data_IF_951741752531
#
_entry.id   IF_951741752531
#
_cell.length_a   1.000
_cell.length_b   1.000
_cell.length_c   1.000
_cell.angle_alpha   90.00
_cell.angle_beta   90.00
_cell.angle_gamma   90.00
#
_symmetry.space_group_name_H-M   'P 1'
#
loop_
_entity.id
_entity.type
_entity.pdbx_description
1 polymer ?
#
# COMPACT_ATOMS: atom_id res chain seq x y z
N UNK A 1 37.33 -29.85 15.01
CA UNK A 1 35.84 -29.27 14.29
C UNK A 1 35.92 -27.88 15.44
N UNK A 2 36.31 -28.26 16.54
CA UNK A 2 35.36 -27.62 17.89
C UNK A 2 36.75 -26.21 17.56
N UNK A 3 37.66 -25.77 17.55
CA UNK A 3 38.85 -25.00 17.71
C UNK A 3 38.67 -23.91 16.21
N UNK A 4 37.63 -24.65 15.30
CA UNK A 4 37.11 -23.17 13.95
C UNK A 4 35.91 -22.79 14.63
N UNK A 5 34.78 -23.40 14.97
CA UNK A 5 33.78 -22.92 15.78
C UNK A 5 33.77 -21.58 16.71
N UNK A 6 34.85 -21.54 18.01
CA UNK A 6 35.11 -20.54 18.46
C UNK A 6 36.14 -19.43 17.10
N UNK A 7 36.60 -19.61 16.57
CA UNK A 7 36.79 -18.58 15.56
C UNK A 7 35.81 -18.22 14.26
N UNK A 8 35.11 -18.81 13.62
CA UNK A 8 33.63 -18.27 13.44
C UNK A 8 32.80 -17.55 14.16
N UNK A 9 32.61 -17.91 15.86
CA UNK A 9 31.68 -17.01 16.67
C UNK A 9 32.52 -15.35 16.73
N UNK A 10 33.60 -15.56 16.38
CA UNK A 10 34.26 -14.29 17.24
C UNK A 10 34.05 -13.31 15.83
N UNK A 11 34.42 -13.73 14.78
CA UNK A 11 33.80 -12.83 13.40
C UNK A 11 32.59 -12.62 13.06
N UNK A 12 31.48 -13.78 13.69
CA UNK A 12 30.18 -13.29 13.86
C UNK A 12 29.76 -11.87 14.77
N UNK A 13 30.51 -11.99 16.02
CA UNK A 13 29.98 -10.72 16.86
C UNK A 13 30.73 -9.35 16.27
N UNK A 14 32.12 -9.80 15.83
CA UNK A 14 32.34 -8.11 15.57
C UNK A 14 32.04 -7.78 14.37
N UNK A 15 31.23 -8.37 13.15
CA UNK A 15 30.75 -7.81 12.37
C UNK A 15 29.43 -7.77 11.71
N UNK A 16 28.36 -8.80 13.21
CA UNK A 16 27.16 -8.69 13.19
C UNK A 16 26.69 -7.21 14.23
N UNK A 17 27.93 -6.86 15.03
CA UNK A 17 27.77 -5.25 15.81
C UNK A 17 27.94 -4.52 15.04
N UNK A 18 28.64 -4.54 13.56
CA UNK A 18 28.65 -3.41 12.46
C UNK A 18 27.63 -3.14 11.89
N UNK A 19 26.93 -4.44 11.62
CA UNK A 19 25.32 -4.43 10.67
C UNK A 19 24.33 -3.87 11.62
N UNK A 20 24.01 -4.60 12.79
CA UNK A 20 23.02 -4.56 13.51
C UNK A 20 23.60 -3.08 14.92
N UNK A 21 24.91 -3.12 14.87
CA UNK A 21 24.70 -2.10 16.28
C UNK A 21 24.86 -0.72 16.20
N UNK A 22 24.54 -0.30 14.71
CA UNK A 22 24.10 1.40 14.25
C UNK A 22 23.10 1.58 14.28
N UNK A 23 21.85 0.55 14.31
CA UNK A 23 20.55 0.58 14.85
C UNK A 23 20.10 0.43 16.17
N UNK A 24 20.59 -0.16 16.91
CA UNK A 24 20.54 -1.02 18.10
C UNK A 24 19.59 -2.07 17.88
N UNK A 25 19.35 -2.77 16.31
CA UNK A 25 18.65 -3.88 16.12
C UNK A 25 18.47 -4.95 16.99
N UNK A 26 19.30 -5.35 16.95
CA UNK A 26 19.97 -6.65 18.14
C UNK A 26 20.98 -6.29 19.02
N UNK A 27 21.21 -7.33 20.30
CA UNK A 27 22.45 -7.41 20.85
C UNK A 27 22.95 -8.16 20.25
N UNK A 28 24.35 -7.85 21.26
CA UNK A 28 25.54 -9.57 20.61
C UNK A 28 24.95 -10.92 21.50
N UNK A 29 24.46 -11.09 22.35
CA UNK A 29 24.50 -11.86 22.68
C UNK A 29 22.70 -12.63 21.42
N UNK A 30 21.86 -11.72 21.45
CA UNK A 30 20.92 -12.15 20.22
C UNK A 30 21.99 -13.13 18.78
N UNK A 31 22.82 -12.18 18.22
CA UNK A 31 23.42 -12.19 17.03
C UNK A 31 24.39 -13.52 17.27
N UNK A 32 24.58 -13.53 18.45
CA UNK A 32 25.42 -15.21 18.98
C UNK A 32 24.64 -15.98 18.63
N UNK A 33 23.08 -15.85 19.35
CA UNK A 33 22.26 -17.11 19.41
C UNK A 33 21.90 -17.32 18.06
N UNK A 34 21.50 -16.26 17.35
CA UNK A 34 20.99 -16.49 16.03
C UNK A 34 22.27 -17.29 15.37
N UNK A 35 23.45 -16.70 15.31
CA UNK A 35 24.85 -17.75 14.60
C UNK A 35 24.71 -18.83 15.05
N UNK A 36 24.63 -19.67 16.02
CA UNK A 36 24.72 -20.67 16.65
C UNK A 36 23.58 -21.86 16.01
N UNK A 37 22.39 -20.98 15.93
CA UNK A 37 21.16 -21.42 15.63
C UNK A 37 21.36 -22.23 14.04
N UNK A 38 21.47 -20.79 13.73
CA UNK A 38 22.13 -21.31 11.66
C UNK A 38 23.18 -21.87 11.62
N UNK A 39 24.18 -22.33 12.49
CA UNK A 39 25.32 -22.89 12.29
C UNK A 39 24.99 -24.55 12.22
N UNK A 40 23.92 -24.30 13.70
CA UNK A 40 23.51 -26.00 13.85
C UNK A 40 22.49 -26.60 12.84
N UNK A 41 21.22 -25.66 12.18
CA UNK A 41 20.75 -25.82 10.93
C UNK A 41 21.60 -26.14 9.41
N UNK A 42 22.77 -25.23 9.24
CA UNK A 42 23.50 -26.01 8.24
C UNK A 42 24.00 -27.10 8.52
N UNK A 43 24.81 -27.25 9.68
CA UNK A 43 25.26 -28.78 9.76
C UNK A 43 24.41 -29.64 9.32
N UNK A 44 23.00 -29.73 10.18
CA UNK A 44 22.17 -30.63 9.77
C UNK A 44 21.94 -30.79 8.50
N UNK A 45 21.73 -29.67 7.57
CA UNK A 45 21.70 -29.26 5.82
C UNK A 45 22.72 -30.03 4.95
N UNK A 46 24.10 -30.26 5.64
CA UNK A 46 25.17 -30.75 5.51
C UNK A 46 25.18 -32.38 5.24
N UNK A 47 25.00 -32.69 6.61
CA UNK A 47 24.76 -33.37 7.01
C UNK A 47 23.62 -34.62 5.73
N UNK A 48 22.64 -34.33 5.31
CA UNK A 48 21.53 -34.63 4.91
C UNK A 48 21.85 -35.64 3.56
N UNK A 49 23.46 -34.92 3.13
CA UNK A 49 23.37 -35.72 2.05
C UNK A 49 23.08 -35.38 0.75
N UNK A 50 23.35 -36.23 -0.83
CA UNK A 50 23.35 -35.65 -1.69
C UNK A 50 21.94 -34.89 -2.31
N UNK A 51 22.03 -33.76 -2.78
CA UNK A 51 20.78 -33.14 -3.50
C UNK A 51 20.36 -32.55 -2.21
N UNK A 52 20.42 -31.14 -1.87
CA UNK A 52 19.55 -29.96 -1.30
C UNK A 52 17.87 -29.74 -1.76
N UNK A 53 16.97 -31.07 -1.87
CA UNK A 53 15.36 -30.84 -2.07
C UNK A 53 15.28 -29.56 -1.16
N UNK A 54 15.12 -28.60 -2.26
CA UNK A 54 13.84 -27.16 -1.38
C UNK A 54 13.04 -27.69 -0.42
N UNK A 55 12.03 -29.30 -0.36
CA UNK A 55 11.20 -29.77 -0.64
C UNK A 55 11.82 -30.48 1.12
N UNK A 56 13.18 -30.83 1.55
CA UNK A 56 13.29 -31.44 2.91
C UNK A 56 12.89 -30.73 4.01
N UNK A 57 13.34 -31.37 4.88
CA UNK A 57 12.75 -30.62 6.17
C UNK A 57 14.10 -30.22 6.62
N UNK A 58 15.75 -30.48 6.53
CA UNK A 58 16.33 -29.32 6.65
C UNK A 58 16.17 -27.80 6.16
N UNK A 59 15.89 -28.02 4.77
CA UNK A 59 15.75 -26.74 4.27
C UNK A 59 14.50 -25.74 4.56
N UNK A 60 13.51 -26.49 4.98
CA UNK A 60 12.14 -26.00 5.49
C UNK A 60 12.81 -25.08 7.07
N UNK A 61 13.60 -25.43 7.63
CA UNK A 61 13.76 -25.63 9.20
C UNK A 61 14.94 -23.78 8.83
N UNK A 62 15.46 -24.21 7.81
CA UNK A 62 16.26 -23.06 7.62
C UNK A 62 15.51 -21.95 6.58
N UNK A 63 14.91 -22.08 6.41
CA UNK A 63 13.53 -21.38 5.62
C UNK A 63 13.37 -20.57 6.29
N UNK A 64 12.66 -20.79 7.83
CA UNK A 64 11.25 -20.43 8.33
C UNK A 64 12.84 -20.11 9.60
N UNK A 65 13.69 -20.06 10.13
CA UNK A 65 14.71 -19.86 10.75
C UNK A 65 15.24 -18.17 10.27
N UNK A 66 15.42 -18.13 9.02
CA UNK A 66 15.32 -16.31 7.96
C UNK A 66 14.31 -15.67 7.86
N UNK A 67 12.78 -16.57 7.47
CA UNK A 67 11.89 -15.52 7.71
C UNK A 67 11.63 -15.38 9.24
N UNK A 68 11.70 -15.72 10.28
CA UNK A 68 11.40 -15.06 11.59
C UNK A 68 12.68 -13.84 11.66
N UNK A 69 13.44 -14.77 11.68
CA UNK A 69 14.73 -13.13 11.90
C UNK A 69 14.64 -12.15 11.00
N UNK A 70 14.15 -12.26 9.76
CA UNK A 70 13.69 -11.17 8.65
C UNK A 70 12.71 -10.34 9.55
N UNK A 71 11.23 -10.80 10.04
CA UNK A 71 10.43 -10.40 10.68
C UNK A 71 10.69 -9.77 11.80
N UNK A 72 11.62 -10.46 12.60
CA UNK A 72 11.95 -9.56 14.25
C UNK A 72 12.81 -8.29 13.86
N UNK A 73 13.61 -8.05 12.50
CA UNK A 73 14.69 -7.32 12.00
C UNK A 73 13.46 -5.98 11.67
N UNK A 74 12.41 -6.41 10.99
CA UNK A 74 10.85 -5.67 10.78
C UNK A 74 10.51 -4.79 11.79
N UNK A 75 10.00 -5.54 12.89
CA UNK A 75 9.37 -5.15 13.98
C UNK A 75 10.05 -4.03 14.68
N UNK A 76 11.56 -4.32 14.54
CA UNK A 76 12.84 -3.33 15.40
C UNK A 76 12.82 -2.20 14.44
N UNK A 77 12.19 -2.21 13.62
CA UNK A 77 12.72 -0.93 12.34
C UNK A 77 13.63 -1.08 11.38
N UNK A 78 14.03 -2.25 11.99
CA UNK A 78 15.06 -2.48 10.44
C UNK A 78 14.63 -2.58 8.80
N UNK A 79 15.82 -2.56 8.20
CA UNK A 79 15.25 -2.87 7.01
C UNK A 79 15.69 -4.53 6.33
N UNK A 80 15.47 -4.93 4.47
CA UNK A 80 15.65 -5.96 3.60
C UNK A 80 17.24 -5.59 3.55
N UNK A 81 17.81 -4.48 3.67
CA UNK A 81 19.11 -4.54 3.70
C UNK A 81 19.90 -4.73 4.37
N UNK A 82 19.56 -4.92 6.16
CA UNK A 82 20.70 -5.45 7.05
C UNK A 82 20.14 -6.33 7.22
N UNK A 83 18.96 -7.57 6.66
CA UNK A 83 19.32 -8.85 6.61
C UNK A 83 19.73 -9.17 5.67
N UNK A 84 20.07 -9.02 4.81
CA UNK A 84 20.46 -9.30 3.23
C UNK A 84 22.22 -8.81 3.92
N UNK A 85 22.67 -7.85 4.27
CA UNK A 85 23.66 -7.56 4.72
C UNK A 85 24.57 -8.77 5.78
N UNK A 86 23.40 -9.10 6.45
CA UNK A 86 23.91 -10.23 7.66
C UNK A 86 24.11 -11.58 7.40
N UNK A 87 23.32 -12.09 5.93
CA UNK A 87 23.36 -12.78 5.69
C UNK A 87 24.59 -13.10 4.55
N UNK A 88 25.08 -11.77 4.06
CA UNK A 88 26.26 -11.90 2.77
C UNK A 88 27.44 -11.80 3.97
N UNK A 89 27.20 -11.90 4.78
CA UNK A 89 28.11 -11.37 6.31
C UNK A 89 28.73 -12.88 7.01
N UNK A 90 27.97 -13.91 6.67
CA UNK A 90 27.66 -15.13 7.26
C UNK A 90 28.08 -15.90 6.21
N UNK A 91 27.83 -15.79 5.14
CA UNK A 91 28.67 -16.64 3.76
C UNK A 91 29.78 -16.22 3.64
N UNK A 92 30.31 -15.24 3.62
CA UNK A 92 31.61 -14.81 3.80
C UNK A 92 32.33 -15.80 5.12
N UNK A 93 31.77 -15.48 6.17
CA UNK A 93 32.38 -16.01 6.81
C UNK A 93 32.53 -17.58 6.80
N UNK A 94 31.31 -18.78 5.94
CA UNK A 94 31.66 -20.08 5.46
C UNK A 94 32.81 -20.26 4.59
N UNK A 95 32.87 -19.03 3.55
CA UNK A 95 33.88 -19.27 2.22
C UNK A 95 35.43 -19.14 2.93
N UNK A 96 35.89 -18.05 4.30
CA UNK A 96 36.98 -17.75 4.21
C UNK A 96 37.61 -18.71 5.04
N UNK A 97 36.57 -19.59 6.18
CA UNK A 97 36.96 -21.06 6.99
C UNK A 97 36.92 -22.30 5.82
N UNK A 98 36.09 -22.15 4.75
CA UNK A 98 36.48 -23.08 3.57
C UNK A 98 38.04 -23.47 2.83
N UNK A 99 38.67 -21.78 2.77
CA UNK A 99 39.81 -21.68 2.24
C UNK A 99 41.22 -21.71 2.89
N UNK A 100 40.79 -21.98 4.34
CA UNK A 100 41.56 -22.48 5.38
C UNK A 100 41.81 -24.17 5.37
N UNK A 101 41.00 -24.86 5.18
CA UNK A 101 40.99 -25.90 5.47
C UNK A 101 41.64 -27.03 4.31
N UNK A 102 43.20 -27.30 5.26
CA UNK A 102 43.78 -27.62 4.69
C UNK A 102 42.98 -29.70 4.33
N UNK A 103 42.15 -29.80 4.81
CA UNK A 103 41.71 -31.26 5.38
C UNK A 103 40.75 -31.71 3.77
N UNK A 104 40.11 -30.57 2.67
CA UNK A 104 39.51 -30.99 2.05
C UNK A 104 40.32 -31.03 0.73
N UNK A 105 40.04 -32.01 -0.16
CA UNK A 105 40.08 -31.70 -1.50
C UNK A 105 39.08 -30.68 -2.39
N UNK A 106 40.28 -30.64 -3.51
CA UNK A 106 39.47 -29.27 -4.47
C UNK A 106 37.83 -29.76 -4.80
N UNK A 107 37.68 -31.43 -4.96
CA UNK A 107 36.41 -31.32 -5.23
C UNK A 107 35.46 -30.92 -4.37
N UNK A 108 35.68 -31.87 -3.06
CA UNK A 108 35.03 -31.70 -1.80
C UNK A 108 34.90 -29.99 -1.61
N UNK A 109 35.68 -28.97 -2.01
CA UNK A 109 35.38 -27.69 -1.60
C UNK A 109 34.57 -26.66 -2.60
N UNK A 110 34.82 -27.73 -4.16
CA UNK A 110 33.99 -27.00 -4.97
C UNK A 110 32.22 -27.58 -4.68
N UNK A 111 32.04 -28.69 -4.31
CA UNK A 111 30.86 -29.48 -3.94
C UNK A 111 30.24 -28.54 -2.47
N UNK A 112 31.07 -28.44 -1.74
CA UNK A 112 30.66 -27.38 -0.58
C UNK A 112 30.24 -25.95 -1.00
N UNK A 113 30.75 -25.60 -1.98
CA UNK A 113 30.86 -24.12 -2.13
C UNK A 113 29.73 -23.84 -3.30
N UNK A 114 29.28 -24.91 -4.04
CA UNK A 114 27.66 -24.98 -4.85
C UNK A 114 26.67 -25.25 -3.79
N UNK A 115 26.42 -25.84 -3.02
CA UNK A 115 25.85 -26.50 -2.19
C UNK A 115 25.69 -24.91 -1.04
N UNK A 116 26.05 -24.22 -0.73
CA UNK A 116 26.39 -23.01 0.09
C UNK A 116 25.74 -22.43 -0.83
N UNK A 117 26.20 -21.30 -1.85
CA UNK A 117 25.97 -20.79 -2.81
C UNK A 117 24.22 -21.15 -3.35
N UNK A 118 23.97 -22.03 -3.33
CA UNK A 118 22.75 -22.62 -3.69
C UNK A 118 21.52 -22.08 -2.86
N UNK A 119 22.05 -22.67 -1.34
CA UNK A 119 21.17 -22.29 0.00
C UNK A 119 20.57 -20.92 0.04
N UNK A 120 22.04 -19.94 0.00
CA UNK A 120 22.08 -18.68 -0.08
C UNK A 120 21.06 -17.90 -0.68
N UNK A 121 21.15 -18.31 -2.13
CA UNK A 121 20.58 -17.57 -2.79
C UNK A 121 18.88 -17.95 -2.90
N UNK A 122 18.85 -19.28 -3.08
CA UNK A 122 17.40 -19.71 -2.32
C UNK A 122 16.45 -18.89 -1.37
N UNK A 123 17.48 -18.99 -0.13
CA UNK A 123 16.61 -18.25 1.00
C UNK A 123 16.44 -16.58 1.38
N UNK A 124 17.77 -15.93 0.30
CA UNK A 124 17.91 -14.55 -0.06
C UNK A 124 16.19 -14.67 -0.80
N UNK A 125 15.92 -15.32 -1.90
CA UNK A 125 14.80 -15.07 -2.56
C UNK A 125 13.51 -15.19 -2.02
N UNK A 126 13.30 -16.43 -1.05
CA UNK A 126 12.52 -16.83 -0.61
C UNK A 126 11.90 -15.76 0.36
N UNK A 127 12.84 -15.29 1.52
CA UNK A 127 12.36 -14.26 1.89
C UNK A 127 12.30 -12.78 1.28
N UNK A 128 12.77 -12.72 0.51
CA UNK A 128 12.33 -11.25 -0.36
C UNK A 128 11.08 -11.34 -1.32
N UNK A 129 10.11 -12.62 -1.67
CA UNK A 129 9.48 -13.00 -1.74
C UNK A 129 8.49 -12.90 -0.72
N UNK A 130 8.81 -13.03 0.64
CA UNK A 130 7.66 -13.10 1.83
C UNK A 130 7.43 -11.52 1.99
N UNK A 131 8.13 -10.54 1.88
CA UNK A 131 9.17 -9.78 2.10
C UNK A 131 7.89 -8.65 0.89
N UNK A 132 7.99 -8.74 -0.30
CA UNK A 132 7.59 -8.17 -1.43
C UNK A 132 5.99 -8.62 -1.50
N UNK A 133 5.76 -9.99 -1.03
CA UNK A 133 4.15 -10.09 -0.88
C UNK A 133 3.51 -9.03 0.25
N UNK A 134 3.77 -9.08 1.15
CA UNK A 134 4.09 -8.46 2.57
C UNK A 134 3.26 -6.54 2.32
N UNK A 135 4.16 -6.37 1.54
CA UNK A 135 4.09 -4.80 1.11
C UNK A 135 3.66 -4.85 -0.02
N UNK A 136 2.90 -5.33 -0.95
CA UNK A 136 2.20 -5.37 -1.62
C UNK A 136 0.87 -5.76 -1.27
N UNK A 137 0.61 -6.25 -0.32
CA UNK A 137 -0.67 -6.42 0.28
C UNK A 137 -0.78 -5.20 0.99
N UNK A 138 -0.09 -4.19 1.78
CA UNK A 138 -0.08 -3.43 2.37
C UNK A 138 -0.03 -2.45 1.94
N UNK A 139 0.08 -2.28 0.69
CA UNK A 139 0.05 -1.36 -0.86
C UNK A 139 -1.43 -1.10 -1.02
N UNK A 140 -2.23 -2.50 -1.40
CA UNK A 140 -3.51 -2.81 -1.60
C UNK A 140 -4.65 -2.07 -0.75
N UNK A 141 -4.39 -2.23 0.94
CA UNK A 141 -5.16 -2.32 1.86
C UNK A 141 -4.96 -0.71 1.81
N UNK A 142 -3.88 -0.10 1.73
CA UNK A 142 -3.24 1.28 1.32
C UNK A 142 -4.50 1.99 0.64
N UNK A 143 -4.21 1.64 -0.35
CA UNK A 143 -5.45 2.19 -1.71
C UNK A 143 -6.55 1.85 -1.65
N UNK A 144 -7.52 0.87 -1.32
CA UNK A 144 -8.80 0.34 -0.19
C UNK A 144 -9.15 1.33 0.38
N UNK A 145 -8.36 1.66 1.10
CA UNK A 145 -8.82 2.62 2.04
C UNK A 145 -9.09 4.17 1.51
N UNK A 146 -7.93 4.58 0.91
CA UNK A 146 -8.09 5.87 -0.15
C UNK A 146 -9.35 5.78 -1.35
N UNK A 147 -9.76 4.49 -1.56
CA UNK A 147 -11.15 4.74 -2.68
C UNK A 147 -12.14 4.13 -1.40
N UNK A 148 -12.14 4.38 -0.21
CA UNK A 148 -13.46 4.43 0.77
C UNK A 148 -13.46 6.09 1.00
N UNK A 149 -12.31 6.70 0.97
CA UNK A 149 -11.97 8.02 1.68
C UNK A 149 -12.63 8.93 0.31
N UNK A 150 -13.16 8.21 -0.96
CA UNK A 150 -13.26 9.23 -1.55
C UNK A 150 -14.64 10.05 -1.99
N UNK A 151 -14.97 11.46 -1.84
CA UNK A 151 -16.10 12.30 -2.41
C UNK A 151 -16.95 12.16 -0.68
N UNK A 152 -16.53 12.81 0.39
CA UNK A 152 -17.76 12.73 1.36
C UNK A 152 -18.42 13.50 0.90
N UNK A 153 -19.82 12.67 0.56
CA UNK A 153 -21.53 13.50 0.68
C UNK A 153 -21.36 14.12 1.55
N UNK A 154 -21.23 15.04 2.06
CA UNK A 154 -22.08 15.99 2.99
C UNK A 154 -23.71 16.78 3.15
N UNK A 155 -24.06 16.55 4.37
CA UNK A 155 -25.09 17.47 4.49
C UNK A 155 -24.75 18.34 5.40
N UNK A 156 -25.36 19.85 4.49
CA UNK A 156 -24.57 21.02 4.57
C UNK A 156 -25.92 21.97 5.59
N UNK A 157 -26.87 21.56 5.46
CA UNK A 157 -28.48 22.23 5.68
C UNK A 157 -29.82 21.03 5.19
N UNK A 158 -30.55 21.13 6.38
CA UNK A 158 -31.73 20.26 6.28
C UNK A 158 -32.67 20.27 4.99
N UNK A 159 -31.68 18.87 3.96
CA UNK A 159 -32.25 18.96 2.90
C UNK A 159 -31.66 19.17 1.88
N UNK A 160 -30.22 19.28 2.10
CA UNK A 160 -29.05 20.09 1.20
C UNK A 160 -28.23 19.37 1.37
N UNK A 161 -28.04 18.24 -0.13
CA UNK A 161 -26.58 17.52 -0.43
C UNK A 161 -25.83 18.43 -0.66
N UNK A 162 -24.32 17.95 -0.48
CA UNK A 162 -23.15 18.76 -1.29
C UNK A 162 -22.25 17.13 -1.94
N UNK A 163 -21.97 17.07 -3.13
CA UNK A 163 -20.97 15.85 -3.56
C UNK A 163 -19.76 17.08 -4.45
N UNK A 164 -18.64 16.90 -3.61
CA UNK A 164 -17.63 17.11 -4.33
C UNK A 164 -16.89 16.12 -4.56
N UNK A 165 -16.22 16.79 -6.28
CA UNK A 165 -15.95 15.70 -7.11
C UNK A 165 -14.32 16.61 -7.43
N UNK A 166 -13.32 15.41 -7.08
CA UNK A 166 -11.75 15.99 -6.90
C UNK A 166 -11.16 14.91 -8.17
N UNK A 167 -10.13 15.04 -8.59
CA UNK A 167 -9.00 14.16 -9.27
C UNK A 167 -10.29 13.47 -10.87
N UNK A 168 -9.57 12.60 -10.80
CA UNK A 168 -10.37 11.35 -11.94
C UNK A 168 -11.42 10.74 -11.65
N UNK A 169 -12.59 11.21 -12.17
CA UNK A 169 -13.61 10.26 -12.24
C UNK A 169 -13.31 8.93 -13.04
N UNK A 170 -13.15 7.84 -12.84
CA UNK A 170 -13.75 6.47 -13.53
C UNK A 170 -14.44 5.93 -13.34
N UNK A 171 -15.36 5.08 -14.14
CA UNK A 171 -16.44 4.42 -14.15
C UNK A 171 -16.82 3.45 -12.78
N UNK A 172 -15.88 2.86 -11.92
CA UNK A 172 -16.12 1.86 -11.04
C UNK A 172 -16.09 2.91 -10.07
N UNK A 173 -15.37 3.85 -9.55
CA UNK A 173 -15.33 5.49 -8.97
C UNK A 173 -16.58 6.14 -8.65
N UNK A 174 -17.40 6.46 -9.69
CA UNK A 174 -18.90 7.17 -10.51
C UNK A 174 -19.76 6.36 -10.08
N UNK A 175 -20.13 4.51 -10.51
CA UNK A 175 -20.79 4.32 -9.78
C UNK A 175 -21.14 4.16 -8.57
N UNK A 176 -20.27 4.27 -7.46
CA UNK A 176 -20.01 3.71 -5.96
C UNK A 176 -20.64 4.93 -5.38
N UNK A 177 -19.91 6.32 -6.24
CA UNK A 177 -20.60 7.46 -5.88
C UNK A 177 -22.03 7.39 -5.96
N UNK A 178 -22.40 7.76 -7.17
CA UNK A 178 -23.99 7.17 -7.41
C UNK A 178 -24.73 6.32 -6.57
N UNK A 179 -24.31 5.35 -6.05
CA UNK A 179 -25.07 4.49 -5.49
C UNK A 179 -25.23 4.99 -3.97
N UNK A 180 -24.09 5.33 -3.24
CA UNK A 180 -23.67 6.57 -1.99
C UNK A 180 -24.93 7.28 -2.45
N UNK A 181 -24.93 8.41 -3.12
CA UNK A 181 -25.16 9.89 -3.16
C UNK A 181 -27.04 9.62 -3.06
N UNK A 182 -27.46 8.36 -3.84
CA UNK A 182 -29.22 7.99 -3.96
C UNK A 182 -29.43 7.24 -2.30
N UNK A 183 -28.69 6.88 -1.75
CA UNK A 183 -29.09 6.45 -0.52
C UNK A 183 -28.60 7.11 0.24
N UNK A 184 -28.22 8.29 0.69
CA UNK A 184 -27.96 9.51 1.18
C UNK A 184 -29.48 10.36 1.02
N UNK A 185 -29.52 10.56 -0.55
CA UNK A 185 -30.74 11.40 -0.67
C UNK A 185 -32.18 10.43 0.27
N UNK A 186 -32.13 8.84 0.14
CA UNK A 186 -33.34 8.63 0.99
C UNK A 186 -33.17 8.77 2.05
N UNK A 187 -32.63 8.89 2.89
CA UNK A 187 -31.70 8.64 3.86
C UNK A 187 -32.22 9.77 4.48
N UNK A 188 -31.42 11.32 4.13
CA UNK A 188 -31.48 12.75 4.65
C UNK A 188 -33.07 13.02 4.09
N UNK A 189 -33.29 12.48 3.41
CA UNK A 189 -34.71 13.10 2.31
C UNK A 189 -34.68 14.26 1.76
N UNK A 190 -33.07 14.44 1.06
CA UNK A 190 -32.66 15.23 0.60
C UNK A 190 -33.31 16.03 -0.51
N UNK A 191 -33.66 17.11 -0.57
CA UNK A 191 -34.30 18.00 -1.47
C UNK A 191 -33.33 18.60 -2.95
N UNK A 192 -32.56 18.71 -2.28
CA UNK A 192 -31.57 19.38 -3.27
C UNK A 192 -29.78 18.88 -3.42
N UNK A 193 -29.29 18.30 -4.38
CA UNK A 193 -28.23 18.48 -4.44
C UNK A 193 -27.07 19.36 -5.15
N UNK A 194 -26.26 19.71 -4.23
CA UNK A 194 -24.96 20.34 -4.94
C UNK A 194 -23.67 19.50 -5.59
N UNK A 195 -23.55 19.21 -7.04
CA UNK A 195 -22.55 18.40 -7.29
C UNK A 195 -21.26 19.26 -7.65
N UNK A 196 -20.08 19.42 -6.97
CA UNK A 196 -19.23 20.34 -7.64
C UNK A 196 -18.03 19.93 -8.27
N UNK A 197 -17.97 20.29 -9.02
CA UNK A 197 -16.78 19.17 -10.76
C UNK A 197 -15.62 20.02 -10.61
N UNK A 198 -15.40 21.21 -9.59
CA UNK A 198 -14.31 21.98 -9.87
C UNK A 198 -13.07 21.59 -9.39
N UNK A 199 -12.55 20.83 -9.01
CA UNK A 199 -11.52 19.69 -8.70
C UNK A 199 -11.24 18.58 -9.76
N UNK A 200 -12.16 18.66 -11.19
CA UNK A 200 -12.24 17.46 -12.26
C UNK A 200 -11.01 18.25 -13.18
N UNK A 201 -9.70 17.38 -13.16
CA UNK A 201 -8.92 17.97 -13.97
C UNK A 201 -8.76 17.59 -15.43
N UNK A 202 -9.88 16.38 -15.67
CA UNK A 202 -9.76 16.06 -17.02
C UNK A 202 -11.04 15.16 -17.43
N UNK A 203 -12.21 15.87 -18.09
CA UNK A 203 -13.41 14.50 -18.44
C UNK A 203 -13.43 14.19 -19.54
N UNK A 204 -13.42 12.64 -20.06
CA UNK A 204 -13.42 12.24 -21.36
C UNK A 204 -15.28 12.24 -21.51
N UNK A 205 -15.81 11.50 -22.68
CA UNK A 205 -17.04 11.16 -23.05
C UNK A 205 -17.24 10.02 -21.95
N UNK A 206 -16.96 9.09 -21.68
CA UNK A 206 -17.60 8.27 -20.22
C UNK A 206 -18.09 8.80 -19.08
N UNK A 207 -16.82 9.44 -18.52
CA UNK A 207 -17.03 10.50 -17.47
C UNK A 207 -18.43 11.09 -17.51
N UNK A 208 -18.41 11.79 -19.13
CA UNK A 208 -19.60 12.89 -18.86
C UNK A 208 -21.23 12.02 -19.12
N UNK A 209 -20.98 11.03 -19.73
CA UNK A 209 -22.32 9.91 -19.84
C UNK A 209 -22.64 9.98 -18.24
N UNK A 210 -22.04 9.54 -17.36
CA UNK A 210 -22.05 9.13 -15.80
C UNK A 210 -22.24 10.55 -15.15
N UNK A 211 -21.87 11.69 -15.11
CA UNK A 211 -22.31 12.46 -14.50
C UNK A 211 -23.88 13.37 -15.23
N UNK A 212 -23.77 12.82 -16.35
CA UNK A 212 -25.44 12.80 -16.45
C UNK A 212 -26.43 12.13 -15.93
N UNK A 213 -25.81 10.42 -15.99
CA UNK A 213 -26.97 9.53 -15.63
C UNK A 213 -27.01 10.00 -13.93
N UNK A 214 -25.76 10.55 -12.93
CA UNK A 214 -26.17 10.72 -11.78
C UNK A 214 -26.63 11.84 -11.71
N UNK A 215 -27.27 12.71 -12.51
CA UNK A 215 -27.90 13.78 -12.02
C UNK A 215 -29.23 13.63 -12.71
N UNK A 216 -29.79 12.74 -13.64
CA UNK A 216 -30.77 12.07 -14.17
C UNK A 216 -31.58 11.05 -12.76
N UNK A 217 -30.34 10.29 -12.07
CA UNK A 217 -30.89 9.36 -10.86
C UNK A 217 -31.51 10.32 -9.68
N UNK A 218 -30.72 11.57 -9.48
CA UNK A 218 -31.13 12.98 -8.54
C UNK A 218 -32.21 12.86 -8.68
N UNK A 219 -32.81 13.41 -10.08
CA UNK A 219 -34.32 14.03 -10.41
C UNK A 219 -35.22 13.15 -10.23
N UNK A 220 -35.50 11.42 -10.69
CA UNK A 220 -35.68 10.60 -10.14
C UNK A 220 -35.91 9.70 -8.87
N UNK A 221 -35.22 10.34 -7.47
CA UNK A 221 -35.24 10.05 -6.64
C UNK A 221 -36.12 12.04 -6.11
N UNK A 222 -36.61 12.49 -6.51
CA UNK A 222 -37.29 13.62 -6.14
C UNK A 222 -36.95 14.99 -5.87
N UNK A 223 -35.40 14.54 -5.91
CA UNK A 223 -34.68 16.02 -5.60
C UNK A 223 -33.64 16.96 -6.59
N UNK A 224 -33.93 17.87 -6.61
CA UNK A 224 -33.41 19.01 -7.99
C UNK A 224 -31.66 18.49 -7.74
N UNK A 225 -31.01 18.33 -8.56
CA UNK A 225 -29.52 18.56 -8.93
C UNK A 225 -28.90 20.12 -9.28
N UNK A 226 -28.38 20.30 -8.56
CA UNK A 226 -26.99 22.01 -8.75
C UNK A 226 -25.84 21.34 -9.50
N UNK A 227 -25.46 21.70 -10.15
CA UNK A 227 -24.07 21.88 -11.24
C UNK A 227 -23.19 22.48 -10.98
N UNK A 228 -22.32 22.57 -10.14
CA UNK A 228 -21.02 23.78 -9.83
C UNK A 228 -19.76 23.44 -10.49
N UNK A 229 -18.45 24.35 -10.81
CA UNK A 229 -17.86 24.54 -11.10
C UNK A 229 -17.15 23.96 -13.02
N UNK A 230 -18.63 23.80 -13.47
CA UNK A 230 -18.13 23.62 -14.91
C UNK A 230 -17.09 24.12 -15.82
N UNK A 231 -15.92 24.13 -16.28
CA UNK A 231 -14.47 24.31 -16.60
C UNK A 231 -15.44 24.68 -18.39
N UNK A 232 -14.67 24.89 -19.04
CA UNK A 232 -15.28 25.25 -20.68
C UNK A 232 -15.22 23.99 -21.42
N UNK A 233 -14.08 23.30 -21.31
CA UNK A 233 -14.01 21.99 -21.59
C UNK A 233 -15.07 20.70 -21.29
N UNK A 234 -15.36 20.73 -19.93
CA UNK A 234 -16.40 20.16 -19.73
C UNK A 234 -18.09 20.52 -20.22
N UNK A 235 -18.15 21.65 -20.09
CA UNK A 235 -19.76 21.91 -21.52
C UNK A 235 -18.92 21.79 -22.78
N UNK A 236 -18.20 21.73 -23.27
CA UNK A 236 -18.06 21.17 -24.82
C UNK A 236 -18.55 19.59 -24.64
N UNK A 237 -17.65 19.19 -23.43
CA UNK A 237 -17.86 17.78 -24.28
C UNK A 237 -19.49 17.01 -23.46
N UNK A 238 -20.46 17.77 -22.77
CA UNK A 238 -21.78 17.57 -21.87
C UNK A 238 -22.09 17.88 -23.67
N UNK A 239 -22.42 19.01 -23.86
CA UNK A 239 -22.81 19.91 -25.70
C UNK A 239 -22.67 18.59 -26.62
N UNK A 240 -21.44 17.55 -26.71
CA UNK A 240 -21.20 17.15 -28.09
C UNK A 240 -21.91 15.83 -27.70
N UNK A 241 -22.69 14.91 -26.48
CA UNK A 241 -23.70 13.86 -26.38
C UNK A 241 -24.54 14.18 -26.74
N UNK A 242 -25.26 15.58 -26.93
CA UNK A 242 -26.64 16.11 -27.99
C UNK A 242 -27.64 15.91 -26.60
N UNK A 243 -27.40 15.45 -25.48
CA UNK A 243 -28.11 15.45 -23.95
C UNK A 243 -28.72 16.55 -23.77
N UNK A 244 -30.33 16.35 -23.61
CA UNK A 244 -30.86 17.37 -22.80
C UNK A 244 -30.65 17.46 -21.27
N UNK A 245 -30.19 19.00 -21.19
CA UNK A 245 -30.26 19.11 -19.76
C UNK A 245 -30.92 20.18 -18.49
N UNK A 246 -32.20 20.48 -20.02
CA UNK A 246 -33.42 20.68 -19.71
C UNK A 246 -33.78 21.05 -17.79
N UNK A 247 -33.60 19.85 -17.03
CA UNK A 247 -33.64 19.63 -15.97
C UNK A 247 -32.39 19.62 -14.73
N UNK A 248 -31.34 20.08 -15.28
CA UNK A 248 -30.28 20.53 -14.44
C UNK A 248 -29.82 22.07 -14.60
N UNK A 249 -29.90 22.40 -13.18
CA UNK A 249 -29.73 23.81 -12.95
C UNK A 249 -28.02 24.02 -12.92
N UNK A 250 -27.30 25.06 -13.62
CA UNK A 250 -25.82 25.37 -13.27
C UNK A 250 -25.23 26.69 -12.48
N UNK A 251 -24.63 26.49 -12.23
CA UNK A 251 -23.74 27.93 -11.59
C UNK A 251 -21.85 27.89 -11.49
N UNK A 252 -21.68 29.07 -11.60
CA UNK A 252 -20.18 29.08 -11.83
C UNK A 252 -19.49 28.42 -10.52
N UNK A 253 -20.18 28.86 -9.38
CA UNK A 253 -19.06 28.59 -7.89
C UNK A 253 -20.17 27.26 -6.97
N UNK A 254 -19.54 26.83 -6.54
CA UNK A 254 -20.52 26.43 -5.07
C UNK A 254 -21.32 27.29 -4.64
N UNK A 255 -20.53 28.49 -3.62
CA UNK A 255 -21.62 29.47 -3.19
C UNK A 255 -23.10 29.91 -4.19
N UNK A 256 -22.52 29.63 -5.04
CA UNK A 256 -23.69 30.04 -6.07
C UNK A 256 -25.02 29.09 -6.39
N UNK A 257 -24.35 27.72 -6.22
CA UNK A 257 -25.50 26.44 -6.27
C UNK A 257 -25.83 26.73 -4.61
N UNK A 258 -24.77 26.72 -3.56
CA UNK A 258 -25.72 26.88 -2.36
C UNK A 258 -26.80 28.28 -2.23
N UNK A 259 -26.83 29.05 -2.54
CA UNK A 259 -27.47 30.59 -2.78
C UNK A 259 -28.95 29.89 -3.32
N UNK A 260 -29.02 29.24 -4.33
CA UNK A 260 -29.68 28.69 -5.28
C UNK A 260 -30.76 26.99 -4.47
N UNK A 261 -29.80 26.06 -4.01
CA UNK A 261 -30.47 25.37 -3.21
C UNK A 261 -31.28 25.80 -2.16
N UNK A 262 -30.41 26.60 -1.15
CA UNK A 262 -31.48 27.40 -0.34
C UNK A 262 -32.57 28.39 -0.87
N UNK A 263 -32.46 29.18 -1.98
CA UNK A 263 -33.88 29.98 -2.66
C UNK A 263 -34.74 28.49 -2.84
N UNK A 264 -34.10 27.21 -3.52
CA UNK A 264 -35.33 26.52 -3.92
C UNK A 264 -36.06 25.65 -2.53
N UNK A 265 -35.53 25.55 -1.47
CA UNK A 265 -35.95 25.94 0.06
C UNK A 265 -36.75 26.89 0.63
N UNK A 266 -36.84 28.23 -0.18
CA UNK A 266 -37.79 29.31 0.44
C UNK A 266 -36.97 29.77 1.77
N UNK A 267 -35.59 29.75 1.93
CA UNK A 267 -34.64 29.69 2.49
C UNK A 267 -33.95 31.10 2.15
N UNK A 268 -33.93 32.27 3.12
CA UNK A 268 -33.19 33.83 2.76
C UNK A 268 -32.24 33.74 3.41
N UNK A 269 -31.01 33.57 2.58
CA UNK A 269 -29.41 34.07 3.19
C UNK A 269 -29.23 35.71 3.33
N UNK A 270 -29.56 35.92 4.64
CA UNK A 270 -29.07 37.22 4.80
C UNK A 270 -27.23 37.20 5.30
N UNK A 271 -26.61 38.77 4.62
CA UNK A 271 -25.62 38.99 5.23
C UNK A 271 -25.74 39.04 6.90
N UNK A 272 -25.20 38.56 7.74
CA UNK A 272 -24.82 39.58 8.98
C UNK A 272 -23.81 40.61 8.80
N UNK A 273 -25.04 41.37 9.51
CA UNK A 273 -23.78 43.17 9.48
C UNK A 273 -22.93 42.87 10.35
N UNK A 274 -22.00 42.74 9.98
CA UNK A 274 -20.72 43.16 10.77
C UNK A 274 -20.73 44.14 11.44
N UNK A 275 -21.23 44.37 12.48
CA UNK A 275 -21.32 45.54 13.36
C UNK A 275 -19.47 45.68 13.90
N UNK A 276 -18.96 46.35 13.41
CA UNK A 276 -17.61 47.25 13.34
C UNK A 276 -17.56 47.29 15.36
N UNK A 277 -17.63 46.65 16.17
CA UNK A 277 -16.97 47.38 17.98
C UNK A 277 -15.50 47.63 17.52
#
# INVERSE_FOLDING_TARGET
MMTKVATISQDIEKRGQSIFGQGNLLTLDEINDYSLEFLELFVLLLQAGEKVDRRSSEHKALRQFFSNFSQQIQIRGGNLEEFVRFIHFMQDVFLNNLETDSTLDFQQTREILLLLASVFNDIILDVFHVYLAEKERTIQAQQEELKHTSTPITEIWDGVLTLPIIGTLDSSRTMSVMENMLARIEKDRAKVVVIDVTGVQAIDSQVSHHLIQMIRAVGLMGAKAILTGIRPEIARAITSLNIDLSMVSTRATLSEGLKEAFALLSITVLAADVQHH
#
